data_IF_914246299047
#
_entry.id   IF_914246299047
#
_cell.length_a   1.000
_cell.length_b   1.000
_cell.length_c   1.000
_cell.angle_alpha   90.00
_cell.angle_beta   90.00
_cell.angle_gamma   90.00
#
_symmetry.space_group_name_H-M   'P 1'
#
loop_
_entity.id
_entity.type
_entity.pdbx_description
1 polymer ?
#
# COMPACT_ATOMS: atom_id res chain seq x y z
N UNK A 1 69.21 -26.70 5.17
CA UNK A 1 68.24 -25.82 5.29
C UNK A 1 66.93 -25.83 5.26
N UNK A 2 66.42 -25.67 6.54
CA UNK A 2 65.21 -26.20 6.58
C UNK A 2 64.58 -24.47 6.30
N UNK A 3 63.42 -24.68 5.62
CA UNK A 3 62.69 -23.72 5.52
C UNK A 3 61.50 -23.31 6.28
N UNK A 4 61.05 -22.86 7.04
CA UNK A 4 59.70 -22.45 7.70
C UNK A 4 59.01 -22.07 7.05
N UNK A 5 57.79 -22.27 6.63
CA UNK A 5 56.21 -21.75 6.31
C UNK A 5 55.75 -21.42 7.28
N UNK A 6 56.03 -20.08 7.68
CA UNK A 6 55.14 -19.13 8.54
C UNK A 6 54.01 -19.15 7.79
N UNK A 7 52.85 -20.22 8.06
CA UNK A 7 51.78 -19.89 8.05
C UNK A 7 50.50 -18.56 8.68
N UNK A 8 50.49 -17.97 7.92
CA UNK A 8 49.41 -16.56 8.72
C UNK A 8 47.85 -17.26 9.23
N UNK A 9 47.50 -17.46 10.15
CA UNK A 9 46.20 -17.46 10.08
C UNK A 9 45.59 -16.28 9.38
N UNK A 10 44.86 -16.71 8.61
CA UNK A 10 43.73 -15.95 7.87
C UNK A 10 42.48 -15.78 8.88
N UNK A 11 42.76 -14.42 9.62
CA UNK A 11 41.59 -13.73 10.28
C UNK A 11 40.23 -13.62 9.37
N UNK A 12 39.63 -13.98 9.21
CA UNK A 12 37.95 -14.73 9.05
C UNK A 12 37.33 -13.63 10.28
N UNK A 13 37.10 -12.14 10.09
CA UNK A 13 36.60 -11.27 10.96
C UNK A 13 35.35 -11.77 10.29
N UNK A 14 34.39 -12.60 11.49
CA UNK A 14 32.92 -12.92 11.00
C UNK A 14 32.75 -10.92 11.42
N UNK A 15 31.96 -10.75 10.03
CA UNK A 15 31.07 -9.72 10.01
C UNK A 15 30.04 -9.52 10.74
N UNK A 16 30.03 -9.24 12.06
CA UNK A 16 28.57 -9.17 13.21
C UNK A 16 27.55 -9.07 11.95
N UNK A 17 26.27 -9.72 11.84
CA UNK A 17 25.50 -9.38 11.41
C UNK A 17 24.68 -8.66 11.37
N UNK A 18 24.22 -7.44 10.66
CA UNK A 18 23.74 -6.56 11.18
C UNK A 18 22.16 -6.05 11.69
N UNK A 19 21.83 -5.46 12.73
CA UNK A 19 20.48 -5.64 13.42
C UNK A 19 19.47 -4.58 13.54
N UNK A 20 18.72 -4.87 13.32
CA UNK A 20 17.40 -4.32 13.19
C UNK A 20 16.07 -3.92 14.25
N UNK A 21 15.76 -2.84 14.29
CA UNK A 21 14.37 -2.90 15.07
C UNK A 21 13.10 -2.04 14.64
N UNK A 22 12.38 -3.20 13.91
CA UNK A 22 11.05 -2.93 13.77
C UNK A 22 9.50 -2.24 14.57
N UNK A 23 9.27 -1.48 14.76
CA UNK A 23 8.01 -0.65 15.68
C UNK A 23 7.17 -1.11 14.78
N UNK A 24 5.55 -1.52 15.46
CA UNK A 24 4.70 -1.77 14.03
C UNK A 24 4.42 -2.87 13.62
N UNK A 25 3.75 -3.88 13.68
CA UNK A 25 3.39 -4.93 13.48
C UNK A 25 2.07 -5.43 12.15
N UNK A 26 1.71 -3.96 11.65
CA UNK A 26 1.00 -3.88 10.32
C UNK A 26 1.39 -4.59 9.61
N UNK A 27 0.41 -4.56 8.05
CA UNK A 27 1.34 -4.97 6.77
C UNK A 27 2.33 -4.43 6.20
N UNK A 28 2.59 -3.36 6.48
CA UNK A 28 3.66 -2.70 6.07
C UNK A 28 5.08 -3.43 7.02
N UNK A 29 4.77 -3.01 8.49
CA UNK A 29 6.08 -3.68 9.44
C UNK A 29 6.14 -4.59 9.48
N UNK A 30 4.91 -6.02 9.26
CA UNK A 30 5.51 -7.22 9.49
C UNK A 30 6.44 -7.67 8.17
N UNK A 31 5.98 -6.88 6.54
CA UNK A 31 6.45 -6.71 5.34
C UNK A 31 7.87 -6.40 5.40
N UNK A 32 8.19 -5.59 6.60
CA UNK A 32 9.17 -4.24 6.80
C UNK A 32 10.27 -5.70 7.47
N UNK A 33 9.93 -6.61 8.36
CA UNK A 33 10.71 -7.09 9.34
C UNK A 33 11.15 -8.44 8.51
N UNK A 34 10.16 -8.90 7.44
CA UNK A 34 10.36 -10.39 6.82
C UNK A 34 11.65 -10.09 5.76
N UNK A 35 11.62 -8.78 5.13
CA UNK A 35 12.24 -7.92 3.90
C UNK A 35 13.44 -8.17 4.73
N UNK A 36 13.79 -7.07 6.15
CA UNK A 36 15.44 -7.54 6.38
C UNK A 36 16.06 -8.77 6.73
N UNK A 37 15.37 -9.62 7.53
CA UNK A 37 15.15 -11.01 8.00
C UNK A 37 16.05 -11.74 6.31
N UNK A 38 15.31 -11.69 5.86
CA UNK A 38 15.59 -12.12 4.25
C UNK A 38 16.56 -11.39 3.51
N UNK A 39 17.20 -10.32 3.78
CA UNK A 39 18.19 -9.59 3.71
C UNK A 39 19.61 -10.16 5.01
N UNK A 40 19.40 -10.74 5.60
CA UNK A 40 20.58 -11.97 6.31
C UNK A 40 20.81 -10.82 7.47
N UNK A 41 19.64 -10.22 8.01
CA UNK A 41 19.05 -9.22 9.35
C UNK A 41 19.07 -10.01 10.64
N UNK A 42 19.44 -9.65 11.98
CA UNK A 42 18.99 -9.79 12.99
C UNK A 42 18.09 -9.11 13.34
N UNK A 43 16.37 -9.24 13.68
CA UNK A 43 15.44 -8.01 13.68
C UNK A 43 14.51 -8.87 14.67
N UNK A 44 14.15 -7.35 15.33
CA UNK A 44 13.68 -7.06 16.57
C UNK A 44 12.18 -6.75 15.98
N UNK A 45 11.19 -7.43 15.99
CA UNK A 45 10.19 -6.92 15.58
C UNK A 45 9.06 -6.54 17.04
N UNK A 46 8.44 -5.46 17.62
CA UNK A 46 7.80 -4.85 18.58
C UNK A 46 6.47 -4.22 18.01
N UNK A 47 5.02 -4.59 18.85
CA UNK A 47 3.80 -4.09 18.80
C UNK A 47 3.33 -3.92 19.81
N UNK A 48 2.60 -2.93 20.46
CA UNK A 48 1.85 -2.91 21.47
C UNK A 48 0.40 -3.91 21.26
N UNK A 49 0.42 -4.15 20.33
CA UNK A 49 -0.86 -4.55 19.58
C UNK A 49 -0.68 -6.40 19.59
N UNK A 50 -1.68 -7.07 20.37
CA UNK A 50 -1.40 -8.36 20.25
C UNK A 50 -2.28 -9.03 18.75
N UNK A 51 -1.82 -10.88 18.40
CA UNK A 51 -1.96 -10.49 17.08
C UNK A 51 -3.26 -11.23 16.88
N UNK A 52 -4.40 -10.60 17.58
CA UNK A 52 -5.57 -10.70 18.01
C UNK A 52 -5.83 -9.89 17.45
N UNK A 53 -5.81 -8.28 18.17
CA UNK A 53 -6.02 -7.27 17.81
C UNK A 53 -5.79 -6.65 16.38
N UNK A 54 -4.41 -6.76 16.00
CA UNK A 54 -3.86 -6.69 14.67
C UNK A 54 -4.64 -7.15 13.78
N UNK A 55 -5.37 -8.37 13.78
CA UNK A 55 -5.93 -9.39 12.51
C UNK A 55 -7.92 -8.66 12.91
N UNK A 56 -7.97 -7.71 13.56
CA UNK A 56 -9.88 -7.28 13.62
C UNK A 56 -9.96 -6.23 12.85
N UNK A 57 -8.80 -5.68 11.28
CA UNK A 57 -8.97 -4.87 10.23
C UNK A 57 -10.22 -5.51 9.52
N UNK A 58 -11.15 -4.74 8.87
CA UNK A 58 -12.10 -5.30 7.97
C UNK A 58 -11.46 -4.31 7.08
N UNK A 59 -10.40 -4.72 6.17
CA UNK A 59 -10.24 -4.11 4.88
C UNK A 59 -10.00 -4.69 3.70
N UNK A 60 -10.78 -4.14 2.74
CA UNK A 60 -9.54 -4.99 1.22
C UNK A 60 -8.20 -4.24 0.64
N UNK A 61 -7.35 -4.73 0.61
CA UNK A 61 -6.10 -3.87 -0.16
C UNK A 61 -6.41 -4.45 -2.03
N UNK A 62 -5.84 -3.40 -2.73
CA UNK A 62 -6.18 -3.59 -4.18
C UNK A 62 -3.98 -4.42 -4.30
N UNK A 63 -3.87 -4.74 -4.71
CA UNK A 63 -1.85 -5.09 -4.83
C UNK A 63 -1.82 -4.58 -6.20
N UNK A 64 -0.59 -4.37 -6.76
CA UNK A 64 0.22 -3.67 -7.95
C UNK A 64 0.85 -4.92 -8.37
N UNK A 65 1.53 -4.25 -9.50
CA UNK A 65 2.64 -5.38 -9.93
C UNK A 65 4.04 -4.84 -9.11
N UNK A 66 4.23 -4.29 -8.68
CA UNK A 66 5.79 -3.34 -7.51
C UNK A 66 5.09 -4.15 -6.49
N UNK A 67 3.87 -4.32 -6.11
CA UNK A 67 4.15 -5.50 -4.09
C UNK A 67 4.41 -6.90 -5.02
N UNK A 68 3.27 -7.20 -6.14
CA UNK A 68 3.78 -9.09 -6.10
C UNK A 68 5.41 -8.78 -6.53
N UNK A 69 6.14 -8.07 -7.37
CA UNK A 69 7.61 -7.92 -7.80
C UNK A 69 8.24 -8.33 -5.88
N UNK A 70 7.99 -7.28 -5.08
CA UNK A 70 8.32 -7.39 -3.82
C UNK A 70 8.14 -9.06 -2.97
N UNK A 71 6.89 -9.29 -2.84
CA UNK A 71 6.69 -10.31 -2.53
C UNK A 71 7.64 -11.30 -2.96
N UNK A 72 7.85 -11.60 -4.43
CA UNK A 72 8.32 -12.46 -5.45
C UNK A 72 9.61 -12.76 -4.91
N UNK A 73 10.44 -11.30 -4.61
CA UNK A 73 11.67 -11.51 -4.06
C UNK A 73 12.22 -12.03 -2.55
N UNK A 74 10.91 -11.81 -1.69
CA UNK A 74 11.04 -12.26 -0.49
C UNK A 74 10.52 -13.70 -0.37
N UNK A 75 9.92 -14.26 -1.53
CA UNK A 75 9.50 -15.66 -1.60
C UNK A 75 8.50 -15.87 -0.62
N UNK A 76 7.64 -14.76 -0.65
CA UNK A 76 6.28 -15.00 -0.28
C UNK A 76 5.01 -14.57 -0.90
N UNK A 77 5.08 -14.76 -2.21
CA UNK A 77 4.42 -14.86 -3.45
C UNK A 77 3.64 -15.92 -3.49
N UNK A 78 4.07 -17.03 -3.74
CA UNK A 78 3.62 -18.71 -3.72
C UNK A 78 2.34 -18.69 -2.15
N UNK A 79 2.92 -18.44 -1.11
CA UNK A 79 2.07 -18.77 -0.18
C UNK A 79 1.02 -17.64 0.21
N UNK A 80 1.12 -16.75 -0.21
CA UNK A 80 0.35 -15.78 -0.66
C UNK A 80 -0.70 -15.25 -1.50
N UNK A 81 -0.20 -15.82 -2.22
CA UNK A 81 -1.07 -15.98 -3.97
C UNK A 81 -3.09 -16.70 -4.14
N UNK A 82 -2.76 -17.84 -3.37
CA UNK A 82 -4.11 -18.22 -2.87
C UNK A 82 -5.29 -17.42 -2.25
N UNK A 83 -4.74 -16.10 -1.20
CA UNK A 83 -5.16 -15.33 -0.56
C UNK A 83 -5.42 -14.52 -1.69
N UNK A 84 -5.35 -13.73 -2.68
CA UNK A 84 -5.59 -13.02 -3.65
C UNK A 84 -6.32 -13.12 -4.57
N UNK A 85 -6.80 -12.53 -4.75
CA UNK A 85 -8.54 -12.79 -6.02
C UNK A 85 -7.94 -11.72 -6.98
N UNK A 86 -7.32 -12.40 -8.39
CA UNK A 86 -6.91 -11.55 -9.68
C UNK A 86 -7.97 -10.48 -9.95
N UNK A 87 -7.30 -9.26 -10.37
CA UNK A 87 -8.59 -8.84 -11.64
C UNK A 87 -7.84 -8.41 -13.07
N UNK A 88 -8.86 -8.49 -13.70
CA UNK A 88 -8.02 -8.47 -15.30
C UNK A 88 -8.96 -6.92 -15.96
N UNK A 89 -9.30 -6.74 -15.53
CA UNK A 89 -10.41 -5.26 -16.00
C UNK A 89 -10.20 -4.32 -14.82
N UNK A 90 -9.82 -2.95 -14.85
CA UNK A 90 -10.30 -2.03 -14.61
C UNK A 90 -11.23 -1.25 -14.89
N UNK A 91 -12.40 -0.61 -14.60
CA UNK A 91 -13.14 0.23 -15.13
C UNK A 91 -13.38 1.92 -14.66
N UNK A 92 -12.41 2.93 -15.35
CA UNK A 92 -13.09 4.70 -14.84
C UNK A 92 -14.05 4.68 -15.25
N UNK A 93 -14.94 5.40 -14.30
CA UNK A 93 -16.27 6.31 -14.97
C UNK A 93 -16.43 7.26 -14.09
N UNK A 94 -16.63 8.72 -14.82
CA UNK A 94 -17.08 10.41 -14.14
C UNK A 94 -18.32 10.23 -14.47
N UNK A 95 -19.33 9.43 -12.93
CA UNK A 95 -20.62 10.03 -13.29
C UNK A 95 -21.14 11.38 -12.86
N UNK A 96 -20.40 12.26 -13.27
CA UNK A 96 -20.56 13.59 -13.30
C UNK A 96 -20.17 14.33 -14.02
N UNK A 97 -19.67 13.90 -15.21
CA UNK A 97 -19.25 14.26 -16.81
C UNK A 97 -20.23 13.74 -17.97
N UNK A 98 -20.81 12.63 -18.02
CA UNK A 98 -21.76 11.96 -18.55
C UNK A 98 -20.57 11.17 -19.77
N UNK A 99 -19.56 11.32 -19.59
CA UNK A 99 -18.48 10.63 -20.31
C UNK A 99 -18.45 8.91 -19.98
N UNK A 100 -18.24 8.18 -21.07
CA UNK A 100 -18.39 6.74 -21.08
C UNK A 100 -16.90 6.28 -20.16
N UNK A 101 -17.00 5.07 -19.19
CA UNK A 101 -16.06 4.23 -18.74
C UNK A 101 -14.43 4.30 -19.64
N UNK A 102 -13.69 4.82 -19.00
CA UNK A 102 -12.02 4.19 -19.48
C UNK A 102 -11.91 2.45 -18.70
N UNK A 103 -11.33 1.66 -20.18
CA UNK A 103 -11.13 0.61 -19.71
C UNK A 103 -9.52 -0.16 -19.57
N UNK A 104 -9.44 -0.83 -18.32
CA UNK A 104 -7.73 -0.83 -18.53
C UNK A 104 -7.88 -2.49 -18.11
N UNK A 105 -7.05 -2.65 -19.33
CA UNK A 105 -6.89 -4.77 -19.25
C UNK A 105 -5.77 -4.73 -18.75
N UNK A 106 -5.35 -6.40 -19.01
CA UNK A 106 -3.79 -7.02 -17.95
C UNK A 106 -3.23 -6.58 -19.85
N UNK A 107 -4.13 -6.74 -20.79
CA UNK A 107 -3.72 -6.69 -22.07
C UNK A 107 -2.53 -5.63 -22.24
N UNK A 108 -2.91 -4.24 -21.78
CA UNK A 108 -1.93 -2.97 -21.90
C UNK A 108 -0.67 -3.38 -21.49
N UNK A 109 -0.31 -4.08 -20.43
CA UNK A 109 0.64 -4.52 -19.09
C UNK A 109 1.43 -5.74 -20.06
N UNK A 110 1.24 -6.15 -20.95
CA UNK A 110 1.92 -6.99 -21.83
C UNK A 110 2.95 -6.37 -22.44
N UNK A 111 4.27 -6.98 -22.22
CA UNK A 111 5.46 -6.23 -23.13
C UNK A 111 6.49 -8.06 -23.61
N UNK A 112 7.14 -7.57 -24.10
CA UNK A 112 8.18 -8.99 -24.76
C UNK A 112 9.05 -8.88 -23.85
N UNK A 113 9.60 -8.43 -22.95
CA UNK A 113 10.67 -8.71 -21.72
C UNK A 113 9.84 -9.03 -20.56
N UNK A 114 8.43 -8.75 -20.09
CA UNK A 114 8.03 -9.29 -18.74
C UNK A 114 6.97 -10.16 -18.90
N UNK A 115 6.91 -11.10 -19.85
CA UNK A 115 6.17 -12.56 -20.20
C UNK A 115 4.36 -11.74 -19.57
N UNK A 116 3.63 -12.80 -19.90
CA UNK A 116 2.24 -12.64 -19.96
C UNK A 116 1.68 -12.20 -18.45
N UNK A 117 1.44 -10.74 -18.29
CA UNK A 117 0.72 -10.28 -16.99
C UNK A 117 -0.42 -10.86 -17.41
N UNK A 118 -0.99 -11.47 -16.16
CA UNK A 118 -2.76 -11.90 -16.60
C UNK A 118 -3.69 -11.58 -15.79
N UNK A 119 -3.06 -10.36 -14.86
CA UNK A 119 -4.41 -9.50 -14.11
C UNK A 119 -3.87 -7.72 -14.31
N UNK A 120 -4.36 -6.96 -13.88
CA UNK A 120 -3.99 -5.61 -13.64
C UNK A 120 -3.53 -5.47 -12.35
N UNK A 121 -4.16 -6.61 -11.38
CA UNK A 121 -3.70 -6.08 -9.81
C UNK A 121 -4.71 -7.37 -9.23
N UNK A 122 -4.37 -7.65 -7.51
CA UNK A 122 -5.31 -8.33 -6.94
C UNK A 122 -6.08 -7.53 -5.87
N UNK A 123 -6.87 -8.58 -5.56
CA UNK A 123 -7.55 -8.26 -4.10
C UNK A 123 -7.57 -8.85 -3.12
N UNK A 124 -7.09 -8.36 -1.93
CA UNK A 124 -7.01 -9.47 -0.78
C UNK A 124 -7.21 -8.64 0.50
N UNK A 125 -8.05 -9.79 1.24
CA UNK A 125 -8.38 -9.10 2.70
C UNK A 125 -7.50 -9.04 3.92
N UNK A 126 -7.53 -8.26 4.98
CA UNK A 126 -6.19 -7.38 5.49
C UNK A 126 -5.89 -8.99 6.76
N UNK A 127 -7.23 -9.91 6.98
CA UNK A 127 -6.90 -10.64 8.24
C UNK A 127 -6.05 -11.88 7.58
N UNK A 128 -6.68 -12.62 6.59
CA UNK A 128 -5.97 -13.26 6.17
C UNK A 128 -4.63 -13.20 5.39
N UNK A 129 -4.29 -12.02 4.89
CA UNK A 129 -2.83 -11.63 4.81
C UNK A 129 -1.83 -11.54 5.73
N UNK A 130 -2.52 -10.46 6.99
CA UNK A 130 -1.34 -10.52 7.90
C UNK A 130 -1.47 -11.59 8.60
N UNK A 131 -2.52 -12.63 9.00
CA UNK A 131 -2.18 -13.79 9.58
C UNK A 131 -0.63 -14.46 9.03
N UNK A 132 -1.00 -14.86 7.29
CA UNK A 132 0.04 -15.54 7.20
C UNK A 132 1.41 -14.32 6.86
N UNK A 133 1.37 -14.03 6.90
CA UNK A 133 2.73 -12.93 7.32
C UNK A 133 2.87 -12.63 8.50
N UNK A 134 2.36 -13.44 10.09
CA UNK A 134 2.33 -13.39 10.94
C UNK A 134 3.10 -14.88 11.23
N UNK A 135 2.72 -15.57 10.40
CA UNK A 135 2.79 -17.54 10.42
C UNK A 135 4.72 -17.20 9.83
N UNK A 136 4.82 -16.31 8.74
CA UNK A 136 5.94 -16.39 8.27
C UNK A 136 7.24 -16.03 9.18
N UNK A 137 6.90 -14.82 10.21
CA UNK A 137 7.48 -13.92 11.34
C UNK A 137 7.84 -15.31 12.12
N UNK A 138 6.73 -16.07 12.66
CA UNK A 138 6.96 -16.76 13.70
C UNK A 138 7.90 -18.02 13.48
N UNK A 139 8.14 -18.31 12.04
CA UNK A 139 9.02 -19.25 11.44
C UNK A 139 10.38 -19.27 11.24
N UNK A 140 10.34 -17.49 10.82
CA UNK A 140 11.95 -16.86 10.06
C UNK A 140 13.26 -17.04 11.49
N UNK A 141 13.87 -17.80 11.42
CA UNK A 141 14.76 -17.79 12.40
C UNK A 141 15.79 -16.58 12.91
N UNK A 142 15.74 -15.36 12.17
CA UNK A 142 16.33 -14.21 12.05
C UNK A 142 15.14 -13.24 12.82
N UNK A 143 14.23 -13.56 13.58
CA UNK A 143 13.04 -12.95 13.61
C UNK A 143 12.68 -13.13 14.90
N UNK A 144 12.90 -12.40 15.93
CA UNK A 144 12.22 -12.47 17.13
C UNK A 144 11.23 -11.11 17.49
N UNK A 145 10.09 -11.72 17.78
CA UNK A 145 8.90 -10.82 17.60
C UNK A 145 8.19 -10.50 19.07
N UNK A 146 7.77 -9.91 19.65
CA UNK A 146 7.36 -9.48 21.19
C UNK A 146 5.92 -8.43 20.85
N UNK A 147 4.49 -9.14 20.47
CA UNK A 147 3.34 -8.57 20.29
C UNK A 147 2.93 -8.35 21.69
N UNK A 148 1.84 -7.37 21.88
CA UNK A 148 1.24 -7.24 23.08
C UNK A 148 1.42 -7.02 23.75
N UNK A 149 2.48 -6.42 23.95
CA UNK A 149 3.43 -5.68 25.12
C UNK A 149 3.82 -4.08 24.30
N UNK A 150 3.83 -3.16 26.05
CA UNK A 150 4.16 -1.99 25.87
C UNK A 150 5.71 -1.67 24.96
N UNK A 151 5.81 -0.48 24.09
CA UNK A 151 6.75 -0.79 23.19
C UNK A 151 7.67 0.71 23.93
N UNK A 152 8.78 0.10 24.36
CA UNK A 152 9.74 1.24 24.88
C UNK A 152 10.37 2.21 24.04
N UNK A 153 10.38 3.70 24.65
CA UNK A 153 10.63 4.35 23.53
C UNK A 153 12.46 4.28 22.98
N UNK A 154 12.92 3.84 23.69
CA UNK A 154 14.48 3.67 22.81
C UNK A 154 14.52 2.27 23.04
N UNK A 155 15.50 1.90 21.63
CA UNK A 155 15.73 0.37 21.83
C UNK A 155 16.61 0.25 23.06
N UNK A 156 16.20 -1.54 23.60
CA UNK A 156 17.41 -2.23 24.86
C UNK A 156 18.36 -1.80 24.18
N UNK A 157 18.83 -2.33 23.07
CA UNK A 157 20.58 -2.71 22.83
C UNK A 157 20.39 -1.82 21.53
N UNK A 158 21.75 -1.31 22.11
CA UNK A 158 21.98 -0.36 20.31
C UNK A 158 21.73 -1.36 18.68
N UNK A 159 21.02 -0.84 18.12
CA UNK A 159 20.67 -1.57 16.94
C UNK A 159 20.97 -1.02 15.38
N UNK A 160 21.31 -1.36 14.77
CA UNK A 160 22.19 -0.89 13.28
C UNK A 160 21.32 0.14 12.76
N UNK A 161 19.87 -0.24 12.60
CA UNK A 161 18.81 0.57 12.26
C UNK A 161 17.79 0.31 12.76
N UNK A 162 16.89 1.18 12.77
CA UNK A 162 15.43 1.22 13.41
C UNK A 162 14.38 1.71 12.38
N UNK A 163 13.34 0.87 12.47
CA UNK A 163 12.19 1.32 11.10
C UNK A 163 10.89 1.58 11.89
N UNK A 164 10.71 2.32 12.02
CA UNK A 164 9.27 3.16 12.50
C UNK A 164 8.02 2.71 11.40
N UNK A 165 7.45 1.67 11.49
CA UNK A 165 6.00 1.49 10.65
C UNK A 165 4.93 1.09 11.63
N UNK A 166 4.89 2.09 12.54
CA UNK A 166 3.69 2.08 13.42
C UNK A 166 2.48 2.98 13.42
N UNK A 167 2.47 3.14 12.22
CA UNK A 167 0.86 3.57 11.24
C UNK A 167 0.90 5.22 11.76
N UNK A 168 -0.29 5.96 11.41
CA UNK A 168 -0.34 7.13 11.23
C UNK A 168 -0.14 7.83 12.00
N UNK A 169 -0.50 7.46 13.00
CA UNK A 169 0.12 8.51 14.84
C UNK A 169 1.31 8.15 14.96
N UNK A 170 2.44 7.39 14.32
CA UNK A 170 3.27 7.27 14.68
C UNK A 170 4.08 8.04 15.74
N UNK A 171 4.58 7.03 17.27
CA UNK A 171 5.08 7.49 18.21
C UNK A 171 6.46 7.72 17.74
N UNK A 172 6.76 6.84 17.30
CA UNK A 172 8.59 6.94 16.61
C UNK A 172 8.64 7.90 15.80
N UNK A 173 7.81 8.69 14.92
CA UNK A 173 7.90 9.97 14.48
C UNK A 173 7.67 11.04 15.73
N UNK A 174 6.71 10.95 16.45
CA UNK A 174 6.92 12.32 17.34
C UNK A 174 7.97 12.20 18.29
N UNK A 175 8.19 10.86 18.69
CA UNK A 175 9.62 11.28 19.70
C UNK A 175 10.95 11.40 18.90
N UNK A 176 11.09 11.56 17.63
CA UNK A 176 12.35 12.10 16.98
C UNK A 176 11.95 13.56 16.38
N UNK A 177 10.67 14.08 16.61
CA UNK A 177 10.34 15.31 16.78
C UNK A 177 10.33 15.25 15.16
N UNK A 178 9.90 14.71 14.36
CA UNK A 178 10.02 15.05 13.13
C UNK A 178 8.53 15.34 13.12
N UNK A 179 8.27 16.48 12.40
CA UNK A 179 6.44 17.11 11.95
C UNK A 179 6.54 16.40 10.40
N UNK A 180 4.77 17.05 10.20
CA UNK A 180 4.28 16.15 8.76
C UNK A 180 3.84 17.60 7.74
N UNK A 181 3.76 17.49 6.87
CA UNK A 181 2.68 18.12 6.24
C UNK A 181 1.30 17.49 6.18
N UNK A 182 0.31 18.39 6.35
CA UNK A 182 -1.00 17.39 6.62
C UNK A 182 -2.07 17.99 5.74
N UNK A 183 -2.92 17.85 4.82
CA UNK A 183 -4.21 18.14 4.28
C UNK A 183 -5.40 17.40 4.44
N UNK A 184 -5.97 17.30 5.06
CA UNK A 184 -7.60 17.35 5.14
C UNK A 184 -8.29 17.35 3.68
N UNK A 185 -9.09 16.34 3.61
CA UNK A 185 -10.37 16.41 2.67
C UNK A 185 -11.60 16.49 3.50
N UNK A 186 -12.74 17.34 2.49
CA UNK A 186 -13.59 17.09 3.49
C UNK A 186 -14.37 16.38 3.32
N UNK A 187 -13.72 14.91 3.51
CA UNK A 187 -14.36 13.61 3.33
C UNK A 187 -13.79 12.72 3.96
N UNK A 188 -14.83 11.56 4.11
CA UNK A 188 -14.95 10.49 4.93
C UNK A 188 -14.70 9.67 3.78
N UNK A 189 -13.96 7.97 4.54
CA UNK A 189 -13.95 6.97 3.77
C UNK A 189 -14.73 6.11 4.09
N UNK A 190 -16.18 5.36 3.81
CA UNK A 190 -16.66 4.41 4.04
C UNK A 190 -16.25 3.39 3.39
N UNK A 191 -15.86 2.19 4.31
CA UNK A 191 -16.31 0.92 3.75
C UNK A 191 -17.12 -0.20 4.47
N UNK A 192 -17.58 -1.10 2.93
CA UNK A 192 -18.32 -2.43 3.76
C UNK A 192 -18.51 -3.31 2.75
N UNK A 193 -19.14 -4.45 2.73
CA UNK A 193 -19.00 -5.80 2.04
C UNK A 193 -20.56 -6.13 1.72
N UNK A 194 -21.19 -6.11 0.39
CA UNK A 194 -22.53 -6.46 -0.35
C UNK A 194 -22.08 -7.40 -1.09
N UNK A 195 -23.46 -8.30 -1.54
CA UNK A 195 -23.55 -8.55 -2.58
C UNK A 195 -23.89 -7.53 -4.04
N UNK A 196 -23.45 -7.75 -4.99
CA UNK A 196 -23.70 -6.86 -5.94
C UNK A 196 -23.98 -7.22 -7.70
N UNK A 197 -24.95 -7.04 -8.01
CA UNK A 197 -24.78 -7.81 -9.44
C UNK A 197 -24.42 -6.76 -10.33
N UNK A 198 -24.50 -7.15 -11.12
CA UNK A 198 -23.99 -6.19 -12.78
C UNK A 198 -22.18 -6.35 -12.76
N UNK A 199 -21.72 -6.46 -11.46
CA UNK A 199 -20.00 -6.42 -11.79
C UNK A 199 -19.62 -7.69 -12.38
N UNK A 200 -18.86 -7.72 -13.18
CA UNK A 200 -18.09 -8.85 -13.62
C UNK A 200 -16.98 -9.84 -12.36
N UNK A 201 -16.93 -10.47 -12.11
CA UNK A 201 -16.34 -11.26 -11.19
C UNK A 201 -15.04 -10.77 -10.88
N UNK A 202 -14.01 -10.66 -11.92
CA UNK A 202 -12.76 -9.65 -12.15
C UNK A 202 -12.62 -8.62 -12.30
N UNK A 203 -13.80 -7.58 -12.40
CA UNK A 203 -13.95 -6.72 -12.68
C UNK A 203 -13.82 -5.53 -11.38
N UNK A 204 -12.75 -4.90 -10.92
CA UNK A 204 -13.01 -3.19 -10.35
C UNK A 204 -13.19 -2.21 -11.35
N UNK A 205 -13.81 -1.54 -10.31
CA UNK A 205 -14.50 -0.03 -10.66
C UNK A 205 -14.24 1.01 -9.78
N UNK A 206 -13.51 2.08 -10.44
CA UNK A 206 -13.22 3.20 -9.66
C UNK A 206 -14.45 4.60 -10.49
N UNK A 207 -15.05 4.77 -9.65
CA UNK A 207 -16.66 5.49 -10.16
C UNK A 207 -16.24 6.81 -9.53
N UNK A 208 -16.10 7.99 -9.91
CA UNK A 208 -15.77 9.10 -9.62
C UNK A 208 -17.22 9.96 -9.65
N UNK A 209 -17.17 10.70 -8.51
CA UNK A 209 -18.74 11.72 -8.34
C UNK A 209 -18.20 12.75 -7.87
N UNK A 210 -18.74 13.41 -7.73
CA UNK A 210 -19.05 15.01 -7.44
C UNK A 210 -18.16 15.32 -5.75
N UNK A 211 -19.17 14.16 -4.43
CA UNK A 211 -18.80 13.87 -3.57
C UNK A 211 -17.98 13.33 -3.41
N UNK A 212 -16.67 12.37 -4.19
CA UNK A 212 -15.86 11.37 -3.59
C UNK A 212 -16.31 10.30 -4.57
N UNK A 213 -14.74 9.89 -4.90
CA UNK A 213 -14.79 8.28 -5.83
C UNK A 213 -15.51 7.50 -4.80
N UNK A 214 -15.94 6.22 -5.58
CA UNK A 214 -16.62 5.33 -4.80
C UNK A 214 -15.91 3.98 -5.82
N UNK A 215 -14.89 3.32 -5.01
CA UNK A 215 -14.27 2.39 -5.71
C UNK A 215 -15.41 1.02 -5.84
N UNK A 216 -14.96 0.01 -6.48
CA UNK A 216 -15.74 -1.60 -6.31
C UNK A 216 -14.94 -2.59 -6.25
N UNK A 217 -14.83 -3.32 -5.40
CA UNK A 217 -13.33 -4.27 -5.35
C UNK A 217 -13.68 -5.55 -5.35
N UNK A 218 -13.51 -6.62 -6.55
CA UNK A 218 -13.95 -7.85 -6.72
C UNK A 218 -13.73 -8.63 -5.48
N UNK A 219 -14.42 -9.15 -4.87
CA UNK A 219 -13.99 -10.61 -3.76
C UNK A 219 -14.43 -11.78 -4.37
N UNK A 220 -14.58 -12.10 -5.42
CA UNK A 220 -15.27 -13.35 -5.84
C UNK A 220 -16.71 -13.55 -5.71
N UNK A 221 -17.03 -14.10 -6.86
CA UNK A 221 -18.79 -14.09 -6.87
C UNK A 221 -19.07 -13.16 -7.16
N UNK A 222 -20.98 -12.78 -6.40
CA UNK A 222 -21.44 -11.35 -6.35
C UNK A 222 -20.36 -10.57 -5.65
N UNK A 223 -19.48 -11.00 -4.54
CA UNK A 223 -19.30 -10.43 -3.17
C UNK A 223 -18.04 -9.17 -3.53
N UNK A 224 -18.38 -7.81 -3.46
CA UNK A 224 -17.81 -6.97 -3.49
C UNK A 224 -17.25 -5.88 -2.20
N UNK A 225 -16.12 -5.43 -2.01
CA UNK A 225 -16.04 -4.38 -1.25
C UNK A 225 -16.14 -3.12 -1.67
N UNK A 226 -16.80 -2.33 -1.13
CA UNK A 226 -16.94 -1.01 -1.14
C UNK A 226 -15.95 0.34 -0.44
N UNK A 227 -15.45 0.94 -1.22
CA UNK A 227 -14.94 1.89 -0.64
C UNK A 227 -15.28 3.19 -1.01
N UNK A 228 -15.97 4.10 -0.35
CA UNK A 228 -16.57 5.10 -0.84
C UNK A 228 -16.37 6.63 -0.23
N UNK A 229 -15.85 7.32 -0.53
CA UNK A 229 -15.45 8.69 -0.35
C UNK A 229 -16.89 9.19 -0.56
N UNK A 230 -17.15 9.78 0.85
CA UNK A 230 -18.11 10.92 0.98
C UNK A 230 -18.09 12.13 2.22
N UNK A 231 -18.99 12.93 1.88
CA UNK A 231 -18.80 13.58 3.61
C UNK A 231 -18.87 13.08 4.78
N UNK A 232 -18.08 13.69 5.52
CA UNK A 232 -18.02 12.84 6.78
C UNK A 232 -19.60 12.82 7.72
N UNK A 233 -20.60 13.98 7.62
CA UNK A 233 -22.01 13.31 7.59
C UNK A 233 -22.66 12.11 6.96
N UNK A 234 -22.13 12.43 6.30
CA UNK A 234 -22.99 11.60 4.81
C UNK A 234 -22.38 9.79 4.99
N UNK A 235 -21.09 9.72 5.68
CA UNK A 235 -20.60 8.41 5.85
C UNK A 235 -21.38 8.11 7.30
N UNK A 236 -21.09 8.92 8.45
CA UNK A 236 -21.79 8.56 9.69
C UNK A 236 -23.05 8.22 9.44
N UNK A 237 -24.25 9.32 8.91
CA UNK A 237 -25.37 9.10 8.13
C UNK A 237 -25.73 7.23 7.54
N UNK A 238 -24.60 6.62 6.60
CA UNK A 238 -24.97 5.60 6.24
C UNK A 238 -24.75 4.51 7.57
N UNK A 239 -23.35 4.64 8.09
CA UNK A 239 -23.06 3.86 9.37
C UNK A 239 -24.27 3.30 10.23
N UNK A 240 -25.60 4.28 10.40
CA UNK A 240 -26.26 4.37 11.31
C UNK A 240 -27.29 3.55 10.90
N UNK A 241 -27.40 3.90 9.44
CA UNK A 241 -28.77 3.11 8.40
C UNK A 241 -28.82 1.49 8.47
N UNK A 242 -29.91 1.05 9.08
CA UNK A 242 -30.12 -0.94 8.69
C UNK A 242 -29.52 -0.59 7.14
N UNK A 243 -29.81 -2.31 7.29
CA UNK A 243 -29.44 -2.98 6.02
C UNK A 243 -29.93 -2.63 4.65
N UNK A 244 -31.63 -2.58 4.58
CA UNK A 244 -32.40 -2.21 3.73
C UNK A 244 -31.88 -0.56 2.76
N UNK A 245 -31.81 0.39 4.63
CA UNK A 245 -31.77 1.95 4.08
C UNK A 245 -30.33 1.76 3.11
N UNK A 246 -29.45 1.79 3.93
CA UNK A 246 -28.00 1.41 3.28
C UNK A 246 -27.80 1.09 1.74
N UNK A 247 -28.42 -0.44 1.46
CA UNK A 247 -28.75 -0.70 0.36
C UNK A 247 -29.03 0.49 -0.88
N UNK A 248 -30.29 0.96 -0.45
CA UNK A 248 -31.25 1.94 -0.75
C UNK A 248 -30.20 3.30 -1.13
N UNK A 249 -29.48 3.58 -0.36
CA UNK A 249 -28.83 4.59 -0.55
C UNK A 249 -27.27 4.19 -2.06
N UNK A 250 -26.96 3.18 -1.45
CA UNK A 250 -25.99 2.79 -2.67
C UNK A 250 -26.53 2.44 -4.05
N UNK A 251 -27.85 2.07 -4.21
CA UNK A 251 -28.37 1.76 -5.69
C UNK A 251 -28.57 3.26 -5.84
N UNK A 252 -28.55 4.51 -5.10
CA UNK A 252 -28.65 5.34 -5.52
C UNK A 252 -27.45 6.24 -6.19
N UNK A 253 -26.47 5.53 -5.48
CA UNK A 253 -25.12 6.11 -6.13
C UNK A 253 -24.23 5.30 -6.86
N UNK A 254 -24.88 4.12 -7.42
CA UNK A 254 -24.21 3.57 -8.72
C UNK A 254 -25.20 3.54 -9.97
N UNK A 255 -24.78 3.10 -11.03
CA UNK A 255 -25.39 3.07 -12.01
C UNK A 255 -26.70 2.43 -12.23
N UNK A 256 -27.15 2.43 -13.36
CA UNK A 256 -28.68 1.42 -13.26
C UNK A 256 -28.27 0.02 -13.43
N UNK A 257 -26.72 -0.24 -14.20
CA UNK A 257 -26.49 -1.56 -14.41
C UNK A 257 -26.03 -2.20 -13.11
N UNK A 258 -25.45 -1.94 -11.93
CA UNK A 258 -25.32 -2.10 -10.90
C UNK A 258 -26.87 -2.33 -9.55
N UNK A 259 -26.94 -3.33 -9.37
CA UNK A 259 -27.80 -3.90 -7.68
C UNK A 259 -27.28 -4.42 -6.86
N UNK A 260 -27.52 -3.95 -5.73
CA UNK A 260 -26.95 -4.28 -4.55
C UNK A 260 -28.37 -5.39 -4.05
N UNK A 261 -27.81 -6.33 -3.68
CA UNK A 261 -28.52 -7.38 -2.82
C UNK A 261 -28.87 -7.62 -1.68
N UNK A 262 -27.55 -7.92 -0.71
CA UNK A 262 -27.27 -7.66 0.53
C UNK A 262 -25.64 -7.19 0.70
N UNK A 263 -26.16 -6.74 2.02
CA UNK A 263 -25.49 -6.39 3.00
C UNK A 263 -24.18 -7.68 3.70
N UNK A 264 -23.23 -7.47 3.51
CA UNK A 264 -22.15 -8.82 3.93
C UNK A 264 -21.53 -8.29 5.33
N UNK A 265 -21.15 -7.07 5.34
CA UNK A 265 -20.55 -6.62 6.83
C UNK A 265 -21.09 -5.06 6.81
N UNK A 266 -20.85 -4.04 8.18
CA UNK A 266 -22.02 -3.41 8.30
C UNK A 266 -20.67 -2.44 7.90
N UNK A 267 -21.35 -1.62 7.79
CA UNK A 267 -20.41 0.12 6.85
C UNK A 267 -19.48 0.63 8.05
N UNK A 268 -18.27 0.85 7.89
CA UNK A 268 -17.38 1.45 8.74
C UNK A 268 -16.88 2.49 8.21
N UNK A 269 -16.59 3.73 8.80
CA UNK A 269 -15.90 4.93 7.89
C UNK A 269 -14.93 5.50 8.77
N UNK A 270 -13.47 6.20 8.06
CA UNK A 270 -12.47 6.92 8.66
C UNK A 270 -12.21 7.97 7.95
N UNK A 271 -11.78 8.70 8.75
CA UNK A 271 -11.12 10.08 8.22
C UNK A 271 -9.83 9.74 7.28
N UNK A 272 -10.06 10.76 5.94
CA UNK A 272 -9.16 10.59 4.81
C UNK A 272 -8.76 12.06 4.73
N UNK A 273 -6.96 11.82 4.40
CA UNK A 273 -6.54 13.00 4.08
C UNK A 273 -4.87 12.59 3.74
N UNK A 274 -4.21 13.40 3.14
CA UNK A 274 -2.61 13.33 2.73
C UNK A 274 -2.03 13.79 4.36
N UNK A 275 -1.20 13.24 4.21
CA UNK A 275 -0.15 13.53 4.96
C UNK A 275 1.72 12.77 4.31
N UNK A 276 2.75 13.75 4.86
CA UNK A 276 3.78 13.96 4.57
C UNK A 276 5.04 13.96 5.39
N UNK A 277 5.45 13.25 5.89
CA UNK A 277 6.45 13.41 6.95
C UNK A 277 7.80 14.71 6.51
N UNK A 278 8.06 15.80 7.18
CA UNK A 278 9.21 16.42 6.77
C UNK A 278 10.35 15.80 6.49
N UNK A 279 10.49 14.98 6.92
CA UNK A 279 11.98 13.68 7.10
C UNK A 279 11.42 12.64 7.00
N UNK A 280 11.85 11.48 6.22
CA UNK A 280 11.80 10.11 6.34
C UNK A 280 12.93 9.39 7.41
N UNK A 281 13.79 10.03 7.48
CA UNK A 281 14.73 9.40 8.56
C UNK A 281 15.55 10.29 9.65
N UNK A 282 15.73 9.86 11.03
CA UNK A 282 16.70 10.74 11.67
C UNK A 282 17.41 9.96 12.30
N UNK A 283 18.83 10.04 12.56
CA UNK A 283 20.17 9.40 13.19
C UNK A 283 19.59 7.63 12.41
N UNK A 284 20.34 6.79 12.95
CA UNK A 284 19.44 5.65 12.49
C UNK A 284 17.96 5.14 12.10
N UNK A 285 17.25 5.81 12.69
CA UNK A 285 15.56 5.52 12.39
C UNK A 285 15.53 6.40 11.10
N UNK A 286 14.61 5.17 10.20
CA UNK A 286 14.03 5.54 9.11
C UNK A 286 12.29 5.20 9.80
N UNK A 287 11.40 6.32 8.96
CA UNK A 287 9.65 6.16 8.39
C UNK A 287 9.65 5.29 7.34
N UNK A 288 8.35 4.48 7.71
CA UNK A 288 8.20 3.92 6.69
C UNK A 288 6.63 3.49 6.47
N UNK A 289 5.94 4.01 5.12
CA UNK A 289 4.70 3.71 5.19
C UNK A 289 3.60 4.51 6.04
N UNK A 290 2.74 4.33 6.66
CA UNK A 290 1.76 5.33 6.67
C UNK A 290 2.49 6.40 8.11
N UNK A 291 3.23 5.75 8.90
CA UNK A 291 4.41 6.84 9.67
C UNK A 291 4.82 7.90 9.45
N UNK A 292 5.26 7.56 7.71
CA UNK A 292 6.12 8.60 6.71
C UNK A 292 4.93 9.30 6.05
N UNK A 293 3.52 8.34 5.37
CA UNK A 293 2.99 9.21 4.40
C UNK A 293 1.55 8.49 4.78
N UNK A 294 0.58 9.60 4.35
CA UNK A 294 -0.33 9.05 4.14
C UNK A 294 -1.26 9.40 2.60
N UNK A 295 -2.20 8.66 1.81
CA UNK A 295 -2.60 9.07 0.92
C UNK A 295 -4.38 9.23 0.76
N UNK A 296 -4.82 9.41 -0.40
CA UNK A 296 -6.55 9.47 -0.30
C UNK A 296 -6.66 8.07 -0.58
N UNK A 297 -7.21 7.13 -0.12
CA UNK A 297 -7.66 5.51 -0.54
C UNK A 297 -7.90 5.66 -2.66
N UNK A 298 -8.44 6.61 -3.45
CA UNK A 298 -8.67 6.59 -4.96
C UNK A 298 -7.02 6.03 -5.03
N UNK A 299 -7.89 4.75 -6.47
CA UNK A 299 -6.27 3.91 -6.93
C UNK A 299 -5.92 3.12 -6.44
N UNK A 300 -6.71 2.84 -5.05
CA UNK A 300 -5.96 1.72 -3.75
C UNK A 300 -4.02 1.95 -3.55
N UNK A 301 -3.41 2.85 -3.94
CA UNK A 301 -2.48 3.42 -3.54
C UNK A 301 -1.51 3.73 -2.36
N UNK A 302 -2.01 3.13 -1.28
CA UNK A 302 -2.14 3.55 0.24
C UNK A 302 -0.79 2.72 0.50
N UNK A 303 -1.79 1.27 0.56
CA UNK A 303 -0.49 -0.31 0.98
C UNK A 303 0.76 -0.31 -0.09
N UNK A 304 0.04 -0.18 -1.70
CA UNK A 304 1.31 -0.73 -2.14
C UNK A 304 2.45 0.70 -1.93
N UNK A 305 2.44 1.69 -1.90
CA UNK A 305 3.06 2.97 -2.18
C UNK A 305 3.81 2.30 -0.13
N UNK A 306 3.26 2.14 0.35
CA UNK A 306 4.32 1.84 1.63
C UNK A 306 5.05 0.70 1.96
N UNK A 307 4.62 -0.37 1.10
CA UNK A 307 5.43 -1.75 0.07
C UNK A 307 6.40 -1.41 -0.71
N UNK A 308 6.73 -0.72 -1.39
CA UNK A 308 7.44 0.20 -2.28
C UNK A 308 8.82 0.67 -1.20
N UNK A 309 7.96 1.04 -0.04
CA UNK A 309 9.33 1.92 0.77
C UNK A 309 9.74 0.64 1.46
N UNK A 310 9.10 -0.68 1.69
CA UNK A 310 9.91 -1.98 2.13
C UNK A 310 10.54 -2.29 1.36
N UNK A 311 10.18 -2.05 -0.29
CA UNK A 311 11.06 -2.42 -1.40
C UNK A 311 12.45 -1.71 -1.32
N UNK A 312 12.13 -0.49 -1.06
CA UNK A 312 13.62 0.55 -1.23
C UNK A 312 14.34 0.00 0.01
N UNK A 313 13.96 -0.22 1.06
CA UNK A 313 14.62 -0.81 2.45
C UNK A 313 15.37 -1.86 1.92
N UNK A 314 14.61 -3.15 1.47
CA UNK A 314 15.46 -4.31 1.25
C UNK A 314 16.72 -4.24 0.24
N UNK A 315 16.40 -3.62 -0.72
CA UNK A 315 17.75 -3.41 -1.41
C UNK A 315 18.64 -2.78 -0.75
N UNK A 316 18.46 -1.68 -0.21
CA UNK A 316 19.74 -1.20 0.70
C UNK A 316 20.07 -2.23 2.04
N UNK A 317 19.64 -2.79 2.34
CA UNK A 317 19.96 -3.58 3.34
C UNK A 317 20.24 -4.68 2.93
N UNK A 318 20.16 -5.39 1.90
CA UNK A 318 20.91 -6.10 0.82
C UNK A 318 22.28 -5.82 0.40
N UNK A 319 22.49 -4.58 0.15
CA UNK A 319 23.69 -3.65 0.23
C UNK A 319 24.56 -3.42 1.52
N UNK A 320 24.03 -3.26 2.13
CA UNK A 320 24.73 -3.28 3.63
C UNK A 320 25.29 -4.79 4.03
N UNK A 321 24.60 -5.80 3.80
CA UNK A 321 25.37 -7.05 4.20
C UNK A 321 26.23 -7.96 2.73
N UNK A 322 25.96 -7.23 1.90
CA UNK A 322 27.35 -7.57 0.68
C UNK A 322 28.20 -6.37 0.71
N UNK A 323 28.23 -5.53 2.25
CA UNK A 323 29.51 -4.74 2.49
C UNK A 323 29.63 -3.46 0.86
N UNK A 324 28.62 -3.27 0.48
CA UNK A 324 28.55 -2.53 -0.39
C UNK A 324 27.91 -1.18 -0.19
N UNK A 325 27.46 -0.74 1.15
CA UNK A 325 27.10 0.18 2.02
C UNK A 325 27.17 0.08 3.38
N UNK A 326 27.64 0.93 3.93
CA UNK A 326 27.69 1.17 5.36
C UNK A 326 26.41 1.46 6.04
N UNK A 327 26.05 0.63 7.23
CA UNK A 327 24.64 0.05 8.05
C UNK A 327 24.32 1.63 7.80
N UNK A 328 25.31 2.15 8.62
CA UNK A 328 24.77 4.27 8.91
C UNK A 328 24.43 4.72 7.55
N UNK A 329 24.89 4.89 6.39
CA UNK A 329 24.31 5.44 5.37
C UNK A 329 23.02 4.98 4.47
N UNK A 330 22.46 4.24 5.18
CA UNK A 330 21.55 3.39 4.46
C UNK A 330 20.08 4.22 5.17
N UNK A 331 20.14 4.90 6.19
CA UNK A 331 18.72 5.86 6.20
C UNK A 331 18.66 6.73 5.25
N UNK A 332 20.17 7.33 5.12
CA UNK A 332 19.82 8.36 4.22
C UNK A 332 19.81 8.36 2.40
N UNK A 333 20.18 7.16 2.43
CA UNK A 333 20.30 6.25 1.17
C UNK A 333 18.79 6.20 0.57
N UNK A 334 18.08 5.49 2.01
CA UNK A 334 16.48 5.05 1.30
C UNK A 334 15.90 6.81 1.73
N UNK A 335 15.83 7.69 2.54
CA UNK A 335 15.20 8.83 2.06
C UNK A 335 15.21 9.12 0.66
N UNK A 336 16.90 9.49 -0.14
CA UNK A 336 16.96 10.06 -1.14
C UNK A 336 16.08 9.55 -2.21
N UNK A 337 16.13 8.33 -2.15
CA UNK A 337 15.29 7.24 -2.63
C UNK A 337 13.83 7.11 -2.85
N UNK A 338 13.21 7.79 -1.71
CA UNK A 338 11.71 7.78 -1.75
C UNK A 338 10.88 8.63 -1.85
N UNK A 339 11.86 9.83 -1.63
CA UNK A 339 11.41 11.21 -2.14
C UNK A 339 10.60 11.34 -3.38
N UNK A 340 11.37 10.78 -4.37
CA UNK A 340 10.64 10.86 -5.85
C UNK A 340 9.03 10.18 -6.09
N UNK A 341 9.03 8.91 -5.38
CA UNK A 341 8.17 8.54 -5.89
C UNK A 341 7.01 8.87 -4.91
N UNK A 342 7.59 9.35 -3.78
CA UNK A 342 6.39 9.57 -2.64
C UNK A 342 5.69 10.76 -3.44
N UNK A 343 6.43 11.93 -3.59
CA UNK A 343 5.82 13.25 -3.79
C UNK A 343 5.14 13.34 -5.48
N UNK A 344 5.37 12.64 -6.56
CA UNK A 344 5.14 11.63 -8.05
C UNK A 344 3.51 11.23 -7.32
N UNK A 345 3.69 10.40 -6.47
CA UNK A 345 2.26 9.28 -6.11
C UNK A 345 1.32 10.37 -5.34
N UNK A 346 1.79 11.07 -4.20
CA UNK A 346 0.94 11.66 -3.61
C UNK A 346 0.28 13.04 -3.99
N UNK A 347 1.14 13.67 -5.13
CA UNK A 347 0.58 14.54 -6.51
C UNK A 347 -0.57 14.03 -7.32
N UNK A 348 0.24 12.58 -7.56
CA UNK A 348 -1.09 12.05 -8.93
C UNK A 348 -2.33 11.87 -7.57
N UNK A 349 -2.38 11.12 -6.99
CA UNK A 349 -3.88 10.80 -5.69
C UNK A 349 -4.67 12.29 -5.65
N UNK A 350 -3.89 13.48 -5.06
CA UNK A 350 -4.15 14.72 -4.70
C UNK A 350 -5.05 15.10 -5.80
N UNK A 351 -4.64 15.07 -7.23
CA UNK A 351 -4.71 15.95 -8.26
C UNK A 351 -5.97 15.26 -8.56
N UNK A 352 -6.47 13.96 -8.92
CA UNK A 352 -7.45 13.05 -8.99
C UNK A 352 -8.50 12.85 -7.94
N UNK A 353 -8.80 13.58 -6.81
CA UNK A 353 -9.14 13.57 -6.03
C UNK A 353 -9.98 14.80 -6.39
N UNK A 354 -8.79 15.92 -6.37
CA UNK A 354 -9.62 17.29 -6.85
C UNK A 354 -10.37 17.95 -7.87
N UNK A 355 -9.40 17.08 -9.09
CA UNK A 355 -10.16 17.08 -10.27
C UNK A 355 -11.46 16.44 -10.58
N UNK A 356 -12.00 15.23 -9.49
CA UNK A 356 -13.26 14.68 -10.00
C UNK A 356 -14.27 14.86 -9.34
N UNK A 357 -13.63 15.24 -7.34
CA UNK A 357 -14.54 15.51 -6.62
C UNK A 357 -15.34 16.72 -6.12
N UNK A 358 -15.92 17.32 -7.23
CA UNK A 358 -16.12 18.75 -7.11
C UNK A 358 -17.46 18.69 -8.52
N UNK A 359 -18.01 19.84 -7.87
CA UNK A 359 -19.24 20.22 -8.62
C UNK A 359 -18.83 21.37 -9.52
N UNK A 360 -18.02 21.51 -10.05
CA UNK A 360 -17.19 22.81 -10.53
C UNK A 360 -17.42 22.94 -12.29
N UNK A 361 -18.64 23.20 -12.72
CA UNK A 361 -18.36 23.69 -14.51
C UNK A 361 -17.59 24.00 -15.04
N UNK A 362 -16.25 24.69 -14.30
CA UNK A 362 -15.20 25.29 -15.22
C UNK A 362 -14.41 23.83 -15.34
N UNK A 363 -14.40 22.92 -14.35
CA UNK A 363 -13.13 21.85 -14.15
C UNK A 363 -13.90 20.79 -15.41
N UNK A 364 -15.21 20.39 -15.85
CA UNK A 364 -15.75 19.71 -16.57
C UNK A 364 -15.45 19.44 -18.35
N UNK A 365 -14.85 20.25 -18.79
CA UNK A 365 -14.02 20.25 -19.89
C UNK A 365 -12.74 19.42 -19.83
N UNK A 366 -12.28 20.04 -18.96
CA UNK A 366 -10.94 19.31 -18.49
C UNK A 366 -11.06 17.94 -17.87
N UNK A 367 -12.14 17.35 -16.93
CA UNK A 367 -12.53 15.98 -16.83
C UNK A 367 -12.39 15.38 -18.62
N UNK A 368 -13.44 15.55 -19.36
CA UNK A 368 -14.24 15.08 -19.79
C UNK A 368 -12.74 15.09 -21.11
N UNK A 369 -11.84 16.17 -21.61
CA UNK A 369 -10.45 16.14 -22.27
C UNK A 369 -9.53 14.99 -21.71
N UNK A 370 -9.56 14.61 -20.21
CA UNK A 370 -8.49 13.54 -19.95
C UNK A 370 -9.21 12.27 -19.82
N UNK A 371 -10.49 12.02 -19.77
CA UNK A 371 -11.20 10.94 -20.14
C UNK A 371 -11.13 10.69 -21.68
N UNK A 372 -11.37 11.48 -22.21
CA UNK A 372 -10.85 11.23 -24.14
C UNK A 372 -9.87 11.00 -24.48
N UNK A 373 -8.87 11.75 -23.91
CA UNK A 373 -7.20 11.35 -24.10
C UNK A 373 -6.76 9.94 -23.60
N UNK A 374 -7.38 9.56 -22.74
CA UNK A 374 -7.30 8.01 -22.36
C UNK A 374 -7.99 7.03 -23.02
N UNK A 375 -9.23 7.37 -23.17
CA UNK A 375 -10.26 6.63 -24.54
C UNK A 375 -9.03 6.59 -25.88
N UNK A 376 -8.42 7.71 -26.27
CA UNK A 376 -8.34 7.48 -27.97
C UNK A 376 -7.08 7.47 -28.00
N UNK A 377 -5.99 7.02 -26.90
CA UNK A 377 -4.95 7.08 -27.00
C UNK A 377 -4.26 6.18 -26.16
N UNK A 378 -3.79 5.12 -26.84
CA UNK A 378 -3.64 3.62 -26.05
C UNK A 378 -2.47 3.95 -25.28
N UNK A 379 -1.24 4.45 -25.93
CA UNK A 379 -0.16 4.80 -25.25
C UNK A 379 -0.38 5.26 -23.83
N UNK A 380 -1.00 6.79 -24.00
CA UNK A 380 -1.43 7.26 -22.66
C UNK A 380 -2.24 6.73 -21.68
N UNK A 381 -3.12 5.47 -21.86
CA UNK A 381 -3.73 4.44 -21.21
C UNK A 381 -2.85 4.09 -21.04
N UNK A 382 -1.94 2.88 -21.39
CA UNK A 382 -0.62 2.22 -20.77
C UNK A 382 0.23 2.98 -19.84
N UNK A 383 0.71 3.72 -20.47
CA UNK A 383 1.60 4.34 -19.54
C UNK A 383 0.87 4.78 -18.44
N UNK A 384 -0.45 5.52 -18.10
CA UNK A 384 -1.28 5.27 -16.60
C UNK A 384 -1.38 4.36 -16.31
N UNK A 385 -1.31 2.99 -16.56
CA UNK A 385 -2.02 1.80 -16.23
C UNK A 385 -0.24 1.58 -15.28
N UNK A 386 0.65 1.58 -16.15
CA UNK A 386 1.86 1.30 -15.64
C UNK A 386 2.17 2.03 -14.67
N UNK A 387 2.50 3.21 -14.45
CA UNK A 387 2.30 4.55 -13.19
C UNK A 387 1.72 3.55 -12.28
N UNK A 388 0.42 3.28 -12.16
CA UNK A 388 -0.51 2.80 -11.23
C UNK A 388 0.02 1.98 -10.63
N UNK A 389 0.30 0.39 -11.56
CA UNK A 389 0.54 -0.50 -11.06
C UNK A 389 2.37 -1.06 -10.57
N UNK A 390 2.85 -0.15 -11.30
CA UNK A 390 4.33 -0.35 -10.56
C UNK A 390 5.27 0.85 -10.35
N UNK A 391 4.25 1.84 -9.63
CA UNK A 391 4.53 3.33 -9.62
C UNK A 391 5.10 4.49 -10.27
N UNK A 392 5.16 5.70 -10.68
CA UNK A 392 5.33 6.55 -11.45
C UNK A 392 6.69 6.75 -11.63
N UNK A 393 7.64 6.40 -10.92
CA UNK A 393 9.10 6.96 -10.98
C UNK A 393 9.95 5.32 -12.02
N UNK A 394 8.92 4.21 -12.15
CA UNK A 394 9.27 3.51 -13.24
C UNK A 394 9.42 3.85 -14.73
N UNK A 395 8.20 4.83 -14.90
CA UNK A 395 7.96 5.27 -16.24
C UNK A 395 9.61 6.50 -16.26
N UNK A 396 10.09 6.80 -15.23
CA UNK A 396 11.52 7.27 -15.81
C UNK A 396 12.94 6.97 -15.43
N UNK A 397 12.92 5.41 -15.37
CA UNK A 397 13.66 4.24 -15.32
C UNK A 397 13.78 3.70 -16.87
N UNK A 398 14.93 4.20 -17.42
CA UNK A 398 15.07 3.50 -18.61
C UNK A 398 15.11 1.49 -18.73
#
# INVERSE_FOLDING_TARGET
MLRLFCAHPALTTTIAQPTALVRGCGPTGALAALALAEAGWQVQLLDPANPEQLLQRQRAYAFTHSSRELLQRLHLWEPLQPLLLPFDDLQLADLGSGAGPVGFTAALLKTRRQGDREAVGWIGLHQPLLRALLEQIAQHPNIVAQLGTPVAPAPAQPTNLVVAADGPWSPSREALGIGQWQWSYPQSCLTAQVELRGSGPQQAWELFRPEGPLALLPLGGQRVQLVWSASPERCRRLEQLGSDGFLDHLAGALPDRFQPDALLAPPQSFAVGLALARRLHRGNTVLVGESAHRSHPVGGQGLNLCWRDVAALHRLACRVQQGRLPARDLPRHYSRSRWPDLLLTLAATDLLVRLFSNRSALLLPLRRGALAALQRLPLLRRLSLVAMTDGPCRLLRP
#
